data_IF_821920463911
#
_entry.id   IF_821920463911
#
_cell.length_a   1.000
_cell.length_b   1.000
_cell.length_c   1.000
_cell.angle_alpha   90.00
_cell.angle_beta   90.00
_cell.angle_gamma   90.00
#
_symmetry.space_group_name_H-M   'P 1'
#
loop_
_entity.id
_entity.type
_entity.pdbx_description
1 polymer ?
#
# COMPACT_ATOMS: atom_id res chain seq x y z
N UNK A 1 -6.03 -0.61 15.07
CA UNK A 1 -5.62 1.03 13.97
C UNK A 1 -6.60 1.29 13.44
N UNK A 2 -6.55 2.14 12.97
CA UNK A 2 -7.59 3.41 11.69
C UNK A 2 -7.51 2.65 10.15
N UNK A 3 -8.48 2.41 9.59
CA UNK A 3 -8.51 2.53 8.37
C UNK A 3 -9.79 3.21 7.75
N UNK A 4 -9.63 3.46 6.19
CA UNK A 4 -10.35 4.03 5.44
C UNK A 4 -10.82 2.75 4.67
N UNK A 5 -12.04 1.94 4.85
CA UNK A 5 -12.19 0.91 3.74
C UNK A 5 -13.55 1.56 2.66
N UNK A 6 -13.29 1.00 1.59
CA UNK A 6 -13.93 1.03 0.41
C UNK A 6 -15.08 -0.35 0.32
N UNK A 7 -15.88 0.06 0.47
CA UNK A 7 -17.46 -0.75 0.17
C UNK A 7 -17.85 -1.19 -0.92
N UNK A 8 -18.03 -0.13 -1.60
CA UNK A 8 -18.81 -0.12 -2.95
C UNK A 8 -18.57 1.18 -3.84
N UNK A 9 -18.88 1.36 -5.11
CA UNK A 9 -19.01 2.77 -5.61
C UNK A 9 -20.06 3.63 -5.25
N UNK A 10 -20.04 4.76 -5.62
CA UNK A 10 -20.69 6.11 -5.06
C UNK A 10 -20.93 5.59 -3.31
N UNK A 11 -20.66 5.20 -2.75
CA UNK A 11 -20.32 5.52 -0.95
C UNK A 11 -18.92 6.09 -0.39
N UNK A 12 -18.92 6.84 0.53
CA UNK A 12 -17.89 7.03 0.70
C UNK A 12 -16.40 6.12 1.66
N UNK A 13 -15.65 6.42 1.54
CA UNK A 13 -15.14 5.75 2.34
C UNK A 13 -15.26 6.20 3.83
N UNK A 14 -15.39 4.20 4.17
CA UNK A 14 -15.46 4.13 5.94
C UNK A 14 -14.44 4.21 6.87
N UNK A 15 -14.22 5.09 8.06
CA UNK A 15 -13.72 5.15 8.97
C UNK A 15 -13.85 3.95 10.30
N UNK A 16 -12.83 2.73 9.91
CA UNK A 16 -12.98 1.03 10.63
C UNK A 16 -11.84 1.37 11.26
N UNK A 17 -12.24 0.49 12.35
CA UNK A 17 -11.04 -0.22 13.41
C UNK A 17 -11.18 -1.59 12.82
N UNK A 18 -9.53 -1.13 12.69
CA UNK A 18 -8.82 -2.32 11.84
C UNK A 18 -8.15 -2.81 12.73
N UNK A 19 -7.96 -4.50 12.56
CA UNK A 19 -7.01 -5.31 13.38
C UNK A 19 -5.53 -4.56 13.07
N UNK A 20 -4.79 -4.52 13.91
CA UNK A 20 -2.85 -4.92 13.84
C UNK A 20 -3.06 -5.88 12.61
N UNK A 21 -2.09 -5.43 11.70
CA UNK A 21 -1.15 -6.62 11.02
C UNK A 21 -0.08 -6.98 11.77
N UNK A 22 0.11 -8.22 11.31
CA UNK A 22 1.15 -9.19 11.79
C UNK A 22 1.86 -9.60 10.10
N UNK A 23 3.11 -9.56 10.14
CA UNK A 23 3.74 -10.15 9.34
C UNK A 23 3.90 -11.78 9.26
N UNK A 24 3.77 -12.37 8.30
CA UNK A 24 3.77 -13.43 7.96
C UNK A 24 5.01 -13.74 7.38
N UNK A 25 5.34 -15.18 6.88
CA UNK A 25 6.80 -15.45 6.50
C UNK A 25 6.55 -14.66 5.11
N UNK A 26 8.39 -14.30 4.79
CA UNK A 26 8.34 -13.26 3.95
C UNK A 26 7.95 -12.38 3.79
N UNK A 27 6.82 -11.82 4.43
CA UNK A 27 6.58 -10.32 4.93
C UNK A 27 6.84 -9.17 5.65
N UNK A 28 6.71 -8.21 5.36
CA UNK A 28 6.71 -7.01 6.30
C UNK A 28 5.40 -6.23 6.97
N UNK A 29 5.51 -5.48 8.02
CA UNK A 29 4.53 -4.64 8.47
C UNK A 29 5.11 -3.55 8.44
N UNK A 30 4.85 -2.14 7.41
CA UNK A 30 4.71 -0.66 6.75
C UNK A 30 4.15 -0.10 8.15
N UNK A 31 5.16 0.76 9.04
CA UNK A 31 4.23 1.84 9.49
C UNK A 31 4.14 3.00 8.83
N UNK A 32 3.10 3.45 7.87
CA UNK A 32 2.96 4.26 6.80
C UNK A 32 2.98 5.69 6.97
N UNK A 33 3.91 6.63 6.81
CA UNK A 33 4.55 7.95 6.89
C UNK A 33 3.71 8.92 5.96
N UNK A 34 3.38 8.34 4.92
CA UNK A 34 2.56 9.17 3.47
C UNK A 34 2.33 7.97 2.80
N UNK A 35 1.05 8.65 2.44
CA UNK A 35 0.12 7.98 1.25
C UNK A 35 -0.48 8.58 0.01
N UNK A 36 -0.28 8.57 -1.34
CA UNK A 36 -0.52 9.40 -2.29
C UNK A 36 -2.20 9.09 -2.79
N UNK A 37 -2.98 9.99 -2.74
CA UNK A 37 -4.12 9.84 -3.77
C UNK A 37 -3.96 9.82 -5.86
N UNK A 38 -4.34 8.22 -5.73
CA UNK A 38 -3.88 8.20 -7.42
C UNK A 38 -5.48 8.63 -8.33
N UNK A 39 -5.64 9.12 -9.42
CA UNK A 39 -6.59 9.18 -10.23
C UNK A 39 -7.56 7.39 -9.53
N UNK A 40 -6.84 6.56 -10.07
CA UNK A 40 -7.29 5.33 -10.00
C UNK A 40 -8.23 5.01 -8.73
N UNK A 41 -7.89 5.86 -7.49
CA UNK A 41 -8.68 5.69 -6.69
C UNK A 41 -9.96 6.53 -6.44
N UNK A 42 -10.24 7.57 -7.19
CA UNK A 42 -11.07 8.40 -7.31
C UNK A 42 -12.18 7.21 -8.69
N UNK A 43 -11.52 7.04 -9.61
CA UNK A 43 -12.43 6.26 -10.31
C UNK A 43 -12.90 4.99 -9.80
N UNK A 44 -12.29 4.29 -8.93
CA UNK A 44 -12.76 3.08 -8.30
C UNK A 44 -13.93 3.33 -7.02
N UNK A 45 -14.33 5.00 -6.57
CA UNK A 45 -14.91 5.16 -6.01
C UNK A 45 -16.20 5.30 -6.73
N UNK A 46 -15.79 6.02 -8.41
CA UNK A 46 -17.31 7.09 -8.98
C UNK A 46 -17.51 5.61 -10.15
N UNK A 47 -17.04 4.81 -10.77
CA UNK A 47 -16.88 3.98 -11.72
C UNK A 47 -17.25 2.28 -11.65
N UNK A 48 -18.58 1.99 -11.27
CA UNK A 48 -19.69 0.97 -11.19
C UNK A 48 -18.34 -0.65 -11.71
N UNK A 49 -17.51 -0.29 -13.02
CA UNK A 49 -16.82 -1.15 -13.92
C UNK A 49 -15.83 -1.68 -12.87
N UNK A 50 -15.21 -0.86 -12.24
CA UNK A 50 -13.87 -1.46 -11.25
C UNK A 50 -14.31 -2.28 -10.16
N UNK A 51 -15.72 -2.58 -10.23
CA UNK A 51 -15.81 -3.44 -9.32
C UNK A 51 -15.70 -4.98 -9.42
N UNK A 52 -15.99 -5.56 -10.19
CA UNK A 52 -15.26 -6.58 -10.99
C UNK A 52 -14.03 -7.05 -10.64
N UNK A 53 -12.92 -6.03 -10.55
CA UNK A 53 -11.71 -6.10 -10.52
C UNK A 53 -11.23 -5.79 -9.32
N UNK A 54 -11.83 -5.33 -8.27
CA UNK A 54 -11.75 -4.84 -6.78
C UNK A 54 -12.72 -6.15 -5.54
N UNK A 55 -11.56 -5.98 -5.25
CA UNK A 55 -12.52 -7.38 -4.17
C UNK A 55 -12.71 -6.45 -2.67
N UNK A 56 -14.01 -5.87 -3.04
CA UNK A 56 -14.63 -5.04 -1.80
C UNK A 56 -15.22 -6.15 -0.52
N UNK A 57 -15.17 -6.11 0.47
CA UNK A 57 -14.54 -4.89 1.17
C UNK A 57 -13.19 -4.63 0.95
N UNK A 58 -12.34 -3.62 0.84
CA UNK A 58 -10.99 -3.54 1.19
C UNK A 58 -10.41 -1.87 1.43
N UNK A 59 -8.99 -1.67 1.91
CA UNK A 59 -8.44 -0.87 2.33
C UNK A 59 -7.91 0.06 0.75
N UNK A 60 -8.70 1.23 0.64
CA UNK A 60 -7.60 1.45 -0.85
C UNK A 60 -6.09 2.20 -0.27
N UNK A 61 -5.42 2.95 -1.38
CA UNK A 61 -4.20 3.29 -1.50
C UNK A 61 -3.24 2.50 -2.04
N UNK A 62 -2.44 2.30 -2.95
CA UNK A 62 -1.16 2.01 -3.47
C UNK A 62 -0.21 2.78 -3.76
N UNK A 63 -0.35 4.60 -3.19
CA UNK A 63 1.09 5.22 -3.37
C UNK A 63 1.36 5.25 -2.04
N UNK A 64 2.73 4.31 -1.36
CA UNK A 64 2.90 4.80 0.02
C UNK A 64 4.38 4.18 0.38
N UNK A 65 4.41 5.01 1.17
CA UNK A 65 6.01 4.95 1.91
C UNK A 65 6.16 4.70 3.81
N UNK A 66 6.86 4.24 4.16
CA UNK A 66 7.04 4.33 5.95
C UNK A 66 8.42 3.90 6.07
N UNK A 67 8.28 3.27 7.59
CA UNK A 67 8.95 2.72 8.08
C UNK A 67 8.84 1.43 8.52
N UNK A 68 9.82 0.45 8.53
CA UNK A 68 9.35 -1.61 8.79
C UNK A 68 8.75 -1.19 10.44
N UNK A 69 8.04 -1.44 10.37
CA UNK A 69 7.66 -1.96 12.02
C UNK A 69 7.75 -3.14 12.37
N UNK A 70 7.43 -4.31 11.64
CA UNK A 70 8.11 -5.59 11.81
C UNK A 70 8.51 -6.65 10.95
N UNK A 71 9.22 -7.33 10.88
CA UNK A 71 9.40 -7.77 9.92
C UNK A 71 9.17 -9.91 10.54
N UNK A 72 8.86 -10.22 9.03
CA UNK A 72 8.46 -11.95 9.42
C UNK A 72 9.55 -12.69 8.98
N UNK A 73 9.06 -14.78 9.42
CA UNK A 73 10.18 -15.32 9.00
C UNK A 73 11.01 -15.19 7.95
N UNK A 74 12.03 -15.42 7.63
CA UNK A 74 13.05 -15.42 6.25
C UNK A 74 12.95 -14.22 5.57
N UNK A 75 12.71 -13.12 6.01
CA UNK A 75 13.19 -11.55 5.30
C UNK A 75 14.39 -11.35 6.19
N UNK A 76 15.13 -11.10 5.29
CA UNK A 76 16.76 -11.00 5.50
C UNK A 76 17.18 -10.02 5.11
N UNK A 77 16.70 -8.74 4.12
CA UNK A 77 17.19 -7.76 3.34
C UNK A 77 16.53 -6.49 3.75
N UNK A 78 15.74 -6.60 4.81
CA UNK A 78 15.08 -5.81 5.65
C UNK A 78 15.24 -5.73 7.38
N UNK A 79 15.19 -4.47 7.91
CA UNK A 79 14.88 -4.65 9.29
C UNK A 79 14.06 -3.67 9.98
N UNK A 80 13.89 -3.43 11.01
CA UNK A 80 12.94 -2.80 11.88
C UNK A 80 13.65 -1.28 11.73
N UNK A 81 12.90 -0.29 11.38
CA UNK A 81 13.25 1.13 11.18
C UNK A 81 14.03 1.35 10.07
N UNK A 82 13.80 0.59 9.02
CA UNK A 82 14.07 0.73 7.70
C UNK A 82 13.03 1.46 6.91
N UNK A 83 13.30 2.61 5.93
CA UNK A 83 12.66 3.34 5.64
C UNK A 83 12.29 2.99 4.07
N UNK A 84 11.04 2.29 3.59
CA UNK A 84 10.66 1.84 2.18
C UNK A 84 10.02 3.26 1.63
N UNK A 85 9.95 2.86 0.36
CA UNK A 85 8.74 3.20 -0.58
C UNK A 85 7.96 1.84 -1.09
N UNK A 86 6.80 1.46 -1.29
CA UNK A 86 6.07 0.09 -1.67
C UNK A 86 5.57 0.00 -3.06
N UNK A 87 6.45 -0.95 -3.93
CA UNK A 87 5.52 -1.42 -4.81
C UNK A 87 4.31 -1.84 -5.31
N UNK A 88 3.02 -0.62 -6.00
CA UNK A 88 2.20 -0.99 -5.90
C UNK A 88 1.74 -2.50 -6.70
N UNK A 89 2.18 -3.20 -6.72
CA UNK A 89 1.96 -4.29 -7.91
C UNK A 89 3.32 -5.43 -7.08
N UNK A 90 3.00 -6.62 -6.88
CA UNK A 90 4.03 -7.82 -6.53
C UNK A 90 4.13 -8.46 -7.95
N UNK A 91 5.58 -8.01 -7.98
CA UNK A 91 6.36 -8.59 -9.23
C UNK A 91 5.91 -9.96 -9.72
N UNK A 92 5.53 -10.62 -8.63
CA UNK A 92 5.76 -12.13 -9.00
C UNK A 92 4.70 -12.93 -9.28
N UNK A 93 3.24 -12.38 -8.61
CA UNK A 93 1.78 -12.56 -8.68
C UNK A 93 1.06 -11.66 -9.65
N UNK A 94 1.73 -10.40 -9.76
CA UNK A 94 0.54 -9.36 -10.25
C UNK A 94 -0.71 -8.66 -9.01
N UNK A 95 -0.29 -9.06 -7.84
CA UNK A 95 -1.17 -9.06 -7.29
C UNK A 95 -1.25 -7.08 -6.86
N UNK A 96 -2.42 -6.25 -6.84
CA UNK A 96 -2.31 -5.12 -6.82
C UNK A 96 -2.69 -4.94 -5.60
N UNK A 97 -2.09 -3.63 -4.50
CA UNK A 97 -2.07 -3.41 -3.35
C UNK A 97 -3.55 -2.77 -3.38
N UNK A 98 -4.31 -2.39 -2.58
CA UNK A 98 -5.32 -1.43 -2.95
C UNK A 98 -6.36 -1.29 -3.61
N UNK A 99 -7.09 -2.69 -4.26
CA UNK A 99 -7.85 -3.08 -5.04
C UNK A 99 -7.95 -4.75 -4.47
N UNK A 100 -7.17 -5.26 -4.96
CA UNK A 100 -7.00 -7.23 -5.14
C UNK A 100 -6.92 -7.48 -3.42
N UNK A 101 -5.68 -6.95 -2.51
CA UNK A 101 -5.34 -6.88 -1.31
C UNK A 101 -5.81 -5.77 -0.55
N UNK A 102 -5.22 -5.44 0.25
CA UNK A 102 -5.52 -4.31 1.26
C UNK A 102 -4.38 -3.16 0.74
N UNK A 103 -4.55 -2.34 0.94
CA UNK A 103 -3.80 -0.69 0.51
C UNK A 103 -3.43 0.18 1.50
N UNK A 104 -2.98 1.63 1.39
CA UNK A 104 -2.29 2.44 2.33
C UNK A 104 -2.92 3.39 3.26
N UNK A 105 -4.20 3.08 2.70
CA UNK A 105 -5.43 4.35 3.94
C UNK A 105 -5.59 3.84 5.02
N UNK A 106 -4.31 3.82 5.80
CA UNK A 106 -4.29 2.88 7.14
C UNK A 106 -3.26 3.18 7.54
N UNK A 107 -3.36 3.30 9.17
CA UNK A 107 -2.07 3.47 9.95
C UNK A 107 -0.72 2.25 9.60
N UNK A 108 -0.96 0.98 9.29
CA UNK A 108 0.09 0.46 9.09
C UNK A 108 -0.17 -0.93 8.30
N UNK A 109 0.49 -1.21 7.51
CA UNK A 109 0.06 -2.60 6.07
C UNK A 109 1.13 -3.42 6.52
N UNK A 110 0.66 -5.14 5.98
CA UNK A 110 1.30 -5.83 5.38
C UNK A 110 1.84 -6.31 4.17
N UNK A 111 2.85 -6.50 3.70
CA UNK A 111 3.41 -6.41 2.49
C UNK A 111 4.31 -7.50 2.17
N UNK A 112 4.46 -8.32 1.49
CA UNK A 112 5.32 -9.11 0.90
C UNK A 112 6.67 -8.07 0.47
N UNK A 113 7.78 -8.61 1.53
CA UNK A 113 9.09 -7.81 1.13
C UNK A 113 9.96 -7.70 -0.24
N UNK A 114 9.41 -8.55 -1.18
CA UNK A 114 9.49 -8.57 -2.26
C UNK A 114 9.09 -6.84 -3.35
N UNK A 115 8.15 -6.46 -2.50
CA UNK A 115 7.32 -5.21 -2.93
C UNK A 115 8.23 -3.67 -1.98
N UNK A 116 8.96 -3.72 -1.01
CA UNK A 116 10.00 -3.10 -0.88
C UNK A 116 11.00 -2.51 -1.02
N UNK A 117 10.81 -1.48 -0.90
CA UNK A 117 12.32 -0.65 -1.86
C UNK A 117 12.60 0.22 -0.81
N UNK A 118 14.16 0.09 -0.45
CA UNK A 118 14.75 1.06 0.41
C UNK A 118 14.91 2.34 -0.10
N UNK A 119 14.44 3.35 0.83
CA UNK A 119 14.65 4.69 0.41
C UNK A 119 15.71 5.55 0.92
N UNK A 120 16.54 6.45 0.14
CA UNK A 120 17.49 6.84 0.54
C UNK A 120 17.42 7.97 1.06
N UNK A 121 18.21 7.93 2.42
CA UNK A 121 18.06 8.87 3.53
C UNK A 121 17.39 10.79 2.97
N UNK A 122 18.11 11.19 1.85
CA UNK A 122 18.01 12.30 1.37
C UNK A 122 16.55 12.59 0.39
N UNK A 123 15.86 11.25 0.70
CA UNK A 123 14.34 11.25 0.15
C UNK A 123 13.34 11.15 1.00
N UNK A 124 12.29 12.32 1.35
CA UNK A 124 11.68 12.31 2.01
C UNK A 124 10.63 11.46 2.01
N UNK A 125 9.76 10.28 2.68
CA UNK A 125 8.46 9.85 2.88
C UNK A 125 7.13 10.51 1.88
N UNK A 126 7.10 11.53 1.66
CA UNK A 126 6.14 12.02 0.74
C UNK A 126 6.91 12.25 -0.49
N UNK A 127 7.94 12.55 -1.13
CA UNK A 127 8.66 12.15 -1.96
C UNK A 127 8.55 10.36 -2.95
N UNK A 128 8.94 9.41 -1.61
CA UNK A 128 8.92 8.01 -1.70
C UNK A 128 7.74 7.71 -1.96
N UNK A 129 6.36 7.69 -1.48
CA UNK A 129 5.14 7.70 -1.61
C UNK A 129 4.91 7.99 -3.33
N UNK A 130 5.08 9.23 -3.77
CA UNK A 130 4.39 9.79 -4.69
C UNK A 130 5.59 8.62 -6.18
N UNK A 131 6.75 8.53 -5.93
CA UNK A 131 7.73 8.15 -6.63
C UNK A 131 7.26 6.36 -6.69
N UNK A 132 6.24 5.30 -5.93
CA UNK A 132 5.77 4.08 -6.45
C UNK A 132 4.73 4.01 -7.15
N UNK A 133 4.06 5.01 -7.61
CA UNK A 133 3.02 4.99 -8.67
C UNK A 133 2.85 6.10 -9.75
N UNK A 134 3.42 7.02 -8.83
CA UNK A 134 2.99 8.25 -10.21
C UNK A 134 4.79 8.78 -11.26
N UNK A 135 5.59 8.58 -9.78
CA UNK A 135 7.00 8.48 -10.66
C UNK A 135 7.64 7.38 -11.06
N UNK A 136 7.11 6.20 -11.02
CA UNK A 136 7.62 4.79 -11.32
C UNK A 136 7.02 4.92 -12.70
N UNK A 137 5.34 5.09 -13.11
CA UNK A 137 4.42 4.91 -13.99
C UNK A 137 5.32 6.09 -15.16
N UNK A 138 5.46 6.99 -14.85
CA UNK A 138 5.74 8.47 -15.73
C UNK A 138 7.15 7.97 -16.09
N UNK A 139 8.20 7.05 -15.74
CA UNK A 139 9.54 7.04 -15.42
C UNK A 139 9.10 5.67 -16.75
N UNK A 140 8.42 4.60 -16.72
CA UNK A 140 8.26 3.88 -17.69
C UNK A 140 7.57 3.96 -18.90
N UNK A 141 6.59 5.03 -19.35
CA UNK A 141 6.21 5.28 -20.17
C UNK A 141 6.88 6.16 -21.31
#
# INVERSE_FOLDING_TARGET
MKAWQFTKTHKPLELIDYPEPKAGKGEVVVDIKASGLCHTDVTILDDPGWMQLIKAPVILGHEYAGVIDSVGEEVTDFKVGDRVGICPIDPDTGTSIGGMVDGAYANKMVVPATEAIHLPDNVTFLQGAAATDAGMTSHHA
#
